data_IF_275589853983
#
_entry.id   IF_275589853983
#
_cell.length_a   1.000
_cell.length_b   1.000
_cell.length_c   1.000
_cell.angle_alpha   90.00
_cell.angle_beta   90.00
_cell.angle_gamma   90.00
#
_symmetry.space_group_name_H-M   'P 1'
#
loop_
_entity.id
_entity.type
_entity.pdbx_description
1 polymer ?
#
# COMPACT_ATOMS: atom_id res chain seq x y z
N UNK A 1 -4.68 -10.27 -20.96
CA UNK A 1 -4.48 -10.36 -20.94
C UNK A 1 -4.55 -10.13 -19.91
N UNK A 2 -4.93 -10.57 -19.61
CA UNK A 2 -4.62 -10.39 -18.94
C UNK A 2 -5.03 -9.58 -18.24
N UNK A 3 -5.25 -10.30 -17.67
CA UNK A 3 -4.62 -9.87 -16.79
C UNK A 3 -4.93 -9.98 -15.89
N UNK A 4 -5.05 -9.73 -16.05
CA UNK A 4 -5.28 -10.32 -14.89
C UNK A 4 -4.33 -9.98 -14.05
N UNK A 5 -4.50 -9.70 -14.51
CA UNK A 5 -3.01 -9.46 -14.20
C UNK A 5 -2.93 -8.45 -12.95
N UNK A 6 -2.17 -8.65 -12.47
CA UNK A 6 -1.76 -7.95 -11.06
C UNK A 6 -1.08 -6.57 -11.61
N UNK A 7 -1.27 -5.56 -11.48
CA UNK A 7 -0.24 -4.45 -11.62
C UNK A 7 0.61 -4.22 -10.94
N UNK A 8 1.91 -3.25 -10.84
CA UNK A 8 2.84 -3.23 -9.82
C UNK A 8 2.55 -2.21 -8.85
N UNK A 9 1.47 -1.23 -9.02
CA UNK A 9 1.20 -0.36 -8.12
C UNK A 9 -0.36 -0.48 -8.46
N UNK A 10 -0.81 0.26 -7.15
CA UNK A 10 -2.07 0.30 -7.17
C UNK A 10 -2.53 1.78 -6.48
N UNK A 11 -4.05 2.06 -6.87
CA UNK A 11 -4.34 3.04 -6.25
C UNK A 11 -5.44 3.10 -4.99
N UNK A 12 -5.77 4.84 -4.67
CA UNK A 12 -6.54 4.41 -3.32
C UNK A 12 -7.75 3.50 -4.06
N UNK A 13 -8.24 2.90 -4.76
CA UNK A 13 -9.69 2.35 -4.60
C UNK A 13 -9.23 1.39 -3.84
N UNK A 14 -8.14 0.68 -4.49
CA UNK A 14 -7.62 -1.16 -4.15
C UNK A 14 -7.86 -0.66 -1.59
N UNK A 15 -7.02 0.62 -1.78
CA UNK A 15 -6.79 0.57 -0.25
C UNK A 15 -8.22 0.65 0.23
N UNK A 16 -9.02 2.01 -0.10
CA UNK A 16 -10.56 1.95 0.03
C UNK A 16 -11.42 0.34 0.39
N UNK A 17 -11.00 -0.64 -0.67
CA UNK A 17 -11.56 -1.91 -0.26
C UNK A 17 -10.90 -2.82 0.31
N UNK A 18 -10.00 -2.82 0.43
CA UNK A 18 -9.29 -3.58 1.45
C UNK A 18 -9.24 -3.06 2.79
N UNK A 19 -9.59 -1.90 3.11
CA UNK A 19 -9.45 -1.26 4.57
C UNK A 19 -10.74 -0.93 4.87
N UNK A 20 -11.55 -1.02 4.20
CA UNK A 20 -13.20 -0.26 3.69
C UNK A 20 -13.09 1.43 4.95
N UNK A 21 -12.57 2.39 4.17
CA UNK A 21 -12.10 3.50 4.41
C UNK A 21 -12.00 4.42 3.27
N UNK A 22 -12.38 6.08 3.58
CA UNK A 22 -12.70 7.16 2.87
C UNK A 22 -11.83 7.17 1.67
N UNK A 23 -11.82 7.85 0.82
CA UNK A 23 -10.63 8.19 -0.09
C UNK A 23 -9.86 9.05 -0.05
N UNK A 24 -10.10 10.00 1.56
CA UNK A 24 -9.16 10.73 2.24
C UNK A 24 -8.01 10.30 2.63
N UNK A 25 -8.19 9.50 3.63
CA UNK A 25 -7.61 8.39 4.35
C UNK A 25 -6.64 6.94 3.17
N UNK A 26 -7.26 6.92 2.27
CA UNK A 26 -6.64 5.80 1.35
C UNK A 26 -5.35 6.58 0.82
N UNK A 27 -5.38 8.02 0.21
CA UNK A 27 -4.47 8.86 -0.08
C UNK A 27 -3.36 9.21 1.10
N UNK A 28 -4.05 9.14 2.34
CA UNK A 28 -3.22 9.57 3.13
C UNK A 28 -1.84 8.11 3.90
N UNK A 29 -2.37 6.95 3.22
CA UNK A 29 -1.87 5.90 3.78
C UNK A 29 -1.10 5.26 2.60
N UNK A 30 -1.47 6.10 1.41
CA UNK A 30 -0.22 6.03 0.29
C UNK A 30 0.86 6.84 0.79
N UNK A 31 0.52 7.87 1.07
CA UNK A 31 1.53 9.07 1.34
C UNK A 31 2.58 8.53 2.41
N UNK A 32 1.89 8.12 3.46
CA UNK A 32 2.71 7.37 4.55
C UNK A 32 3.61 6.32 3.88
N UNK A 33 3.14 5.44 3.35
CA UNK A 33 3.85 4.31 2.81
C UNK A 33 4.67 4.94 1.28
N UNK A 34 4.71 5.37 0.69
CA UNK A 34 5.66 5.85 -0.10
C UNK A 34 6.82 6.80 0.72
N UNK A 35 6.89 7.45 2.01
CA UNK A 35 7.49 8.37 2.48
C UNK A 35 8.36 7.36 3.23
N UNK A 36 7.59 5.85 3.68
CA UNK A 36 8.53 4.76 4.39
C UNK A 36 9.52 4.44 3.64
N UNK A 37 8.85 4.01 2.01
CA UNK A 37 9.78 3.02 1.16
C UNK A 37 10.98 4.10 0.46
N UNK A 38 10.87 5.50 0.44
CA UNK A 38 11.51 6.14 -0.36
C UNK A 38 12.62 6.34 0.53
N UNK A 39 12.10 6.27 1.95
CA UNK A 39 13.45 5.89 3.39
C UNK A 39 14.45 4.81 3.34
N UNK A 40 13.79 3.59 2.89
CA UNK A 40 14.24 1.92 3.28
C UNK A 40 15.00 1.82 1.97
N UNK A 41 14.51 2.77 1.04
CA UNK A 41 14.73 2.47 -0.93
C UNK A 41 15.01 3.60 -1.46
N UNK A 42 15.89 3.98 -1.26
CA UNK A 42 15.73 5.50 -1.71
C UNK A 42 15.86 5.56 -3.47
N UNK A 43 16.25 4.53 -3.93
CA UNK A 43 16.60 4.33 -4.82
C UNK A 43 14.92 4.17 -6.20
N UNK A 44 13.65 3.77 -5.13
CA UNK A 44 12.57 2.98 -5.58
C UNK A 44 11.68 4.40 -6.39
N UNK A 45 11.37 3.56 -7.07
CA UNK A 45 10.43 4.59 -8.20
C UNK A 45 8.71 4.73 -7.29
N UNK A 46 8.50 6.57 -7.41
CA UNK A 46 7.49 7.02 -6.37
C UNK A 46 6.74 7.35 -7.31
N UNK A 47 5.10 6.87 -7.53
CA UNK A 47 3.97 7.45 -8.09
C UNK A 47 3.28 8.15 -7.41
N UNK A 48 3.01 9.19 -7.70
CA UNK A 48 2.17 9.83 -7.09
C UNK A 48 0.64 9.59 -6.84
N UNK A 49 0.35 9.25 -5.85
CA UNK A 49 -1.54 8.76 -5.64
C UNK A 49 -1.58 7.58 -5.54
N UNK A 50 -0.36 6.47 -5.93
CA UNK A 50 -0.50 5.30 -6.15
C UNK A 50 1.15 4.44 -4.91
N UNK A 51 0.75 3.27 -4.94
CA UNK A 51 1.83 2.90 -3.99
C UNK A 51 2.35 1.31 -4.57
N UNK A 52 3.29 0.72 -4.53
CA UNK A 52 3.91 -0.36 -4.70
C UNK A 52 3.04 -1.15 -4.29
N UNK A 53 2.72 -2.68 -5.12
CA UNK A 53 2.16 -3.40 -4.85
C UNK A 53 2.60 -4.58 -3.73
N UNK A 54 3.70 -4.56 -4.00
CA UNK A 54 4.53 -5.71 -2.97
C UNK A 54 4.96 -4.81 -1.48
N UNK A 55 5.10 -3.63 -1.69
CA UNK A 55 4.98 -2.85 -0.39
C UNK A 55 4.03 -2.67 0.00
N UNK A 56 2.73 -2.47 -0.33
CA UNK A 56 1.76 -2.21 0.02
C UNK A 56 1.17 -3.88 1.04
N UNK A 57 1.12 -4.93 0.03
CA UNK A 57 0.83 -6.55 0.67
C UNK A 57 1.83 -6.57 2.07
N UNK A 58 3.29 -6.30 2.10
CA UNK A 58 3.96 -6.45 3.12
C UNK A 58 3.83 -5.69 4.11
N UNK A 59 3.38 -4.61 3.95
CA UNK A 59 2.87 -3.82 4.95
C UNK A 59 1.33 -3.84 5.92
N UNK A 60 0.91 -4.54 4.80
CA UNK A 60 -0.70 -5.10 5.19
C UNK A 60 -0.40 -6.50 6.10
N UNK A 61 0.47 -7.12 5.60
CA UNK A 61 0.86 -8.67 6.14
C UNK A 61 1.48 -8.34 7.76
N UNK A 62 2.28 -7.47 7.74
CA UNK A 62 3.07 -6.87 9.46
C UNK A 62 2.08 -6.36 10.20
N UNK A 63 0.83 -5.33 9.57
CA UNK A 63 -0.01 -4.78 10.52
C UNK A 63 -0.97 -6.40 11.39
N UNK A 64 -1.01 -7.24 10.18
CA UNK A 64 -1.83 -8.18 10.68
C UNK A 64 -1.19 -9.12 11.53
N UNK A 65 0.31 -9.42 11.44
CA UNK A 65 0.99 -10.37 12.60
C UNK A 65 1.15 -9.62 13.84
N UNK A 66 0.82 -8.64 13.78
CA UNK A 66 1.26 -7.61 15.02
C UNK A 66 -0.54 -7.41 16.14
N UNK A 67 -1.47 -7.65 15.03
CA UNK A 67 -2.52 -7.77 15.65
C UNK A 67 -2.72 -9.14 16.72
N UNK A 68 -2.45 -10.01 15.66
CA UNK A 68 -2.44 -11.61 16.11
C UNK A 68 -1.60 -11.36 17.55
N UNK A 69 -0.37 -11.02 17.59
CA UNK A 69 0.46 -11.08 18.54
C UNK A 69 -0.16 -10.05 19.77
N UNK A 70 -0.82 -9.08 19.09
CA UNK A 70 -1.71 -8.56 20.58
C UNK A 70 -2.68 -9.12 21.29
N UNK A 71 -3.44 -10.40 20.87
CA UNK A 71 -4.10 -10.71 20.93
C UNK A 71 -3.75 -11.88 22.06
#
# INVERSE_FOLDING_TARGET
>A
MKKNVETAYIGPQQIMEDWDVSRATAYNIIKKMNAQLKKEHPTALIIAGKVNRIWYEEACLQTTERKEIAL
#
